data_IF_370307056964
#
_entry.id   IF_370307056964
#
_cell.length_a   1.000
_cell.length_b   1.000
_cell.length_c   1.000
_cell.angle_alpha   90.00
_cell.angle_beta   90.00
_cell.angle_gamma   90.00
#
_symmetry.space_group_name_H-M   'P 1'
#
loop_
_entity.id
_entity.type
_entity.pdbx_description
1 polymer ?
#
# COMPACT_ATOMS: atom_id res chain seq x y z
N UNK A 1 -42.79 -41.33 12.02
CA UNK A 1 -42.72 -40.10 13.52
C UNK A 1 -43.96 -39.57 13.69
N UNK A 2 -44.49 -39.44 14.83
CA UNK A 2 -45.92 -39.06 15.42
C UNK A 2 -45.99 -38.02 15.99
N UNK A 3 -46.61 -37.03 15.49
CA UNK A 3 -46.53 -35.68 15.33
C UNK A 3 -47.13 -35.33 16.70
N UNK A 4 -48.11 -35.86 17.37
CA UNK A 4 -48.72 -35.39 18.42
C UNK A 4 -47.46 -35.43 19.63
N UNK A 5 -46.18 -36.48 19.22
CA UNK A 5 -45.32 -36.57 20.00
C UNK A 5 -44.58 -35.26 20.14
N UNK A 6 -44.59 -34.79 18.70
CA UNK A 6 -43.33 -33.77 18.97
C UNK A 6 -44.34 -32.29 19.52
N UNK A 7 -45.30 -32.50 19.09
CA UNK A 7 -46.42 -31.01 19.72
C UNK A 7 -46.10 -31.18 20.88
N UNK A 8 -46.48 -32.06 21.59
CA UNK A 8 -46.35 -32.74 23.02
C UNK A 8 -45.40 -31.89 23.84
N UNK A 9 -43.91 -32.21 23.06
CA UNK A 9 -42.75 -31.84 23.37
C UNK A 9 -42.77 -30.22 23.02
N UNK A 10 -43.02 -29.61 22.15
CA UNK A 10 -43.08 -28.17 22.31
C UNK A 10 -43.95 -27.60 23.07
N UNK A 11 -45.13 -28.12 23.67
CA UNK A 11 -46.15 -27.71 24.12
C UNK A 11 -45.70 -27.45 25.69
N UNK A 12 -45.09 -28.94 25.87
CA UNK A 12 -44.20 -28.68 27.63
C UNK A 12 -42.86 -28.02 27.55
N UNK A 13 -42.54 -27.37 26.58
CA UNK A 13 -41.40 -26.37 26.43
C UNK A 13 -42.06 -25.23 26.51
N UNK A 14 -43.50 -24.94 26.32
CA UNK A 14 -43.89 -23.64 26.16
C UNK A 14 -44.50 -23.14 27.39
N UNK A 15 -44.63 -24.51 27.98
CA UNK A 15 -45.72 -24.07 29.42
C UNK A 15 -44.26 -23.65 30.70
N UNK A 16 -44.52 -22.20 31.13
CA UNK A 16 -43.75 -22.03 32.50
C UNK A 16 -44.05 -23.22 33.70
N UNK A 17 -43.33 -24.24 33.79
CA UNK A 17 -43.37 -24.36 34.67
C UNK A 17 -43.18 -23.96 36.47
N UNK A 18 -44.69 -23.72 37.01
CA UNK A 18 -44.97 -22.91 37.79
C UNK A 18 -44.58 -24.29 38.95
N UNK A 19 -43.07 -23.65 39.45
CA UNK A 19 -42.19 -23.98 40.46
C UNK A 19 -43.27 -24.34 41.94
N UNK A 20 -43.69 -25.49 41.73
CA UNK A 20 -44.30 -25.30 43.30
C UNK A 20 -43.68 -26.21 44.17
N UNK A 21 -42.24 -25.64 44.52
CA UNK A 21 -41.30 -25.44 45.51
C UNK A 21 -40.35 -24.44 45.46
N UNK A 22 -41.26 -23.72 46.57
CA UNK A 22 -40.17 -22.81 47.86
C UNK A 22 -40.79 -22.45 48.71
N UNK A 23 -41.43 -22.98 49.46
CA UNK A 23 -40.97 -23.07 50.41
C UNK A 23 -40.30 -23.09 51.42
N UNK A 24 -39.58 -21.23 51.59
CA UNK A 24 -38.62 -20.77 52.86
C UNK A 24 -38.05 -19.52 52.09
N UNK A 25 -38.10 -18.65 51.00
CA UNK A 25 -38.23 -17.72 50.83
C UNK A 25 -38.24 -16.99 52.31
N UNK A 26 -37.15 -16.51 52.97
CA UNK A 26 -37.43 -15.35 54.03
C UNK A 26 -38.45 -14.07 53.89
N UNK A 27 -39.64 -13.85 54.55
CA UNK A 27 -40.34 -12.68 54.04
C UNK A 27 -39.65 -11.58 53.88
N UNK A 28 -38.20 -11.72 55.03
CA UNK A 28 -37.63 -10.08 54.84
C UNK A 28 -36.30 -10.98 55.00
N UNK A 29 -35.44 -10.12 53.88
CA UNK A 29 -33.75 -10.35 53.33
C UNK A 29 -32.76 -9.07 54.14
N UNK A 30 -32.03 -9.30 55.10
CA UNK A 30 -31.20 -8.52 54.93
C UNK A 30 -30.58 -7.43 53.83
N UNK A 31 -30.53 -6.72 53.76
CA UNK A 31 -30.08 -5.46 52.27
C UNK A 31 -28.66 -5.82 52.20
N UNK A 32 -27.92 -5.82 53.46
CA UNK A 32 -26.65 -6.89 53.23
C UNK A 32 -26.38 -7.74 52.08
N UNK A 33 -27.46 -8.97 52.43
CA UNK A 33 -27.18 -9.95 51.69
C UNK A 33 -27.71 -9.92 49.85
N UNK A 34 -28.69 -9.06 49.46
CA UNK A 34 -29.19 -8.77 48.93
C UNK A 34 -28.23 -7.54 47.85
N UNK A 35 -27.13 -6.84 48.55
CA UNK A 35 -26.02 -6.35 48.29
C UNK A 35 -25.01 -7.40 47.74
N UNK A 36 -24.72 -8.00 48.20
CA UNK A 36 -23.68 -9.37 48.05
C UNK A 36 -24.24 -9.88 47.40
N UNK A 37 -25.46 -10.52 47.19
CA UNK A 37 -25.93 -11.61 46.21
C UNK A 37 -25.84 -10.66 44.43
N UNK A 38 -25.95 -9.55 44.83
CA UNK A 38 -25.78 -8.64 43.22
C UNK A 38 -24.42 -8.45 42.79
N UNK A 39 -23.36 -8.16 43.70
CA UNK A 39 -22.22 -8.05 43.16
C UNK A 39 -21.35 -9.28 42.40
N UNK A 40 -21.84 -10.91 43.69
CA UNK A 40 -21.49 -11.70 42.87
C UNK A 40 -22.13 -12.19 41.78
N UNK A 41 -23.34 -12.05 41.43
CA UNK A 41 -23.92 -12.29 39.79
C UNK A 41 -23.06 -11.31 38.87
N UNK A 42 -22.79 -9.85 39.25
CA UNK A 42 -22.12 -9.11 38.39
C UNK A 42 -20.52 -9.39 38.15
N UNK A 43 -20.25 -10.06 39.33
CA UNK A 43 -18.64 -10.73 39.27
C UNK A 43 -18.58 -11.46 38.52
N UNK A 44 -19.49 -12.91 38.63
CA UNK A 44 -19.94 -14.02 37.93
C UNK A 44 -20.11 -13.42 36.54
N UNK A 45 -20.57 -13.17 36.13
CA UNK A 45 -21.06 -12.07 34.63
C UNK A 45 -19.69 -11.76 34.00
N UNK A 46 -19.00 -10.77 34.67
CA UNK A 46 -17.51 -10.43 34.36
C UNK A 46 -16.39 -11.47 34.26
N UNK A 47 -16.32 -12.68 34.84
CA UNK A 47 -15.43 -13.94 34.39
C UNK A 47 -15.79 -14.73 33.59
N UNK A 48 -17.51 -14.70 33.46
CA UNK A 48 -18.21 -15.36 32.12
C UNK A 48 -17.57 -14.53 30.80
N UNK A 49 -17.43 -13.32 31.16
CA UNK A 49 -17.80 -12.77 30.07
C UNK A 49 -16.09 -12.39 29.82
N UNK A 50 -14.89 -12.54 30.13
CA UNK A 50 -13.69 -12.53 30.67
C UNK A 50 -12.99 -13.80 29.69
N UNK A 51 -14.20 -14.57 30.48
CA UNK A 51 -13.66 -16.34 29.80
C UNK A 51 -13.66 -16.65 28.47
N UNK A 52 -14.58 -15.93 27.95
CA UNK A 52 -15.21 -15.75 26.52
C UNK A 52 -14.57 -15.21 25.83
N UNK A 53 -14.02 -14.41 26.50
CA UNK A 53 -12.83 -13.24 25.37
C UNK A 53 -11.64 -14.42 25.13
N UNK A 54 -11.54 -14.84 26.18
CA UNK A 54 -9.89 -15.77 26.18
C UNK A 54 -9.97 -16.61 25.49
N UNK A 55 -11.38 -17.52 25.41
CA UNK A 55 -11.48 -18.53 24.51
C UNK A 55 -11.54 -18.15 23.07
N UNK A 56 -12.43 -17.17 22.90
CA UNK A 56 -12.34 -16.60 21.28
C UNK A 56 -10.36 -16.22 21.24
N UNK A 57 -9.73 -15.57 21.93
CA UNK A 57 -8.47 -14.80 21.22
C UNK A 57 -7.21 -16.56 21.17
N UNK A 58 -7.60 -17.54 22.27
CA UNK A 58 -7.18 -18.61 21.97
C UNK A 58 -7.43 -19.11 20.68
N UNK A 59 -9.00 -19.40 20.21
CA UNK A 59 -9.18 -20.26 18.87
C UNK A 59 -8.83 -19.64 18.03
N UNK A 60 -8.46 -18.46 17.61
CA UNK A 60 -8.01 -17.13 16.67
C UNK A 60 -6.49 -18.00 16.48
N UNK A 61 -5.68 -16.95 17.71
CA UNK A 61 -4.62 -18.24 17.51
C UNK A 61 -3.91 -19.43 17.13
N UNK A 62 -4.75 -20.62 17.39
CA UNK A 62 -5.13 -21.72 17.00
C UNK A 62 -5.31 -21.70 15.47
N UNK A 63 -5.95 -20.76 15.39
CA UNK A 63 -6.50 -20.81 13.52
C UNK A 63 -5.22 -19.95 12.93
N UNK A 64 -4.78 -19.08 13.31
CA UNK A 64 -3.57 -18.42 12.39
C UNK A 64 -2.00 -19.31 12.47
N UNK A 65 -1.79 -20.35 13.65
CA UNK A 65 -1.13 -21.34 13.54
C UNK A 65 -1.13 -21.96 12.84
N UNK A 66 -2.68 -22.96 12.87
CA UNK A 66 -2.60 -24.03 11.27
C UNK A 66 -2.66 -23.54 10.23
N UNK A 67 -3.09 -21.59 10.06
CA UNK A 67 -3.30 -21.21 9.14
C UNK A 67 -1.67 -21.25 8.09
N UNK A 68 -0.79 -20.87 9.37
CA UNK A 68 0.70 -20.68 8.59
C UNK A 68 1.28 -22.13 8.43
N UNK A 69 1.03 -22.98 9.59
CA UNK A 69 1.81 -24.32 8.78
C UNK A 69 1.24 -24.79 7.61
N UNK A 70 -0.19 -24.67 7.55
CA UNK A 70 -0.64 -25.11 5.76
C UNK A 70 0.13 -24.18 4.77
N UNK A 71 0.51 -23.29 5.26
CA UNK A 71 0.92 -22.09 4.53
C UNK A 71 2.76 -22.78 3.69
N UNK A 72 3.15 -22.83 5.10
CA UNK A 72 4.42 -23.43 5.32
C UNK A 72 4.99 -24.82 4.73
N UNK A 73 3.69 -25.85 4.89
CA UNK A 73 3.76 -27.13 3.57
C UNK A 73 3.42 -26.63 2.49
N UNK A 74 2.50 -25.62 2.26
CA UNK A 74 2.42 -25.34 0.81
C UNK A 74 4.04 -24.53 -0.40
N UNK A 75 4.67 -23.96 0.76
CA UNK A 75 5.98 -23.17 0.14
C UNK A 75 6.79 -24.11 0.35
N UNK A 76 7.16 -25.58 0.88
CA UNK A 76 7.61 -26.31 1.08
C UNK A 76 7.63 -27.07 -0.17
N UNK A 77 6.27 -27.82 -0.56
CA UNK A 77 5.94 -28.50 -1.35
C UNK A 77 6.25 -27.70 -2.78
N UNK A 78 6.32 -26.58 -2.75
CA UNK A 78 6.62 -25.54 -4.38
C UNK A 78 7.86 -25.54 -4.58
N UNK A 79 8.52 -25.72 -3.30
CA UNK A 79 10.20 -25.93 -3.41
C UNK A 79 10.64 -27.38 -4.02
N UNK A 80 10.03 -28.06 -3.36
CA UNK A 80 10.16 -29.71 -3.91
C UNK A 80 10.01 -29.83 -5.43
N UNK A 81 9.14 -28.99 -5.82
CA UNK A 81 8.91 -28.77 -7.28
C UNK A 81 9.57 -28.11 -7.69
N UNK A 82 9.87 -27.33 -7.40
CA UNK A 82 10.56 -26.69 -8.23
C UNK A 82 12.43 -26.76 -8.56
N UNK A 83 12.88 -27.26 -7.72
CA UNK A 83 14.00 -28.29 -6.99
C UNK A 83 13.99 -29.67 -8.26
N UNK A 84 12.83 -30.22 -8.27
CA UNK A 84 12.81 -31.38 -9.19
C UNK A 84 13.01 -30.84 -10.44
N UNK A 85 12.15 -29.88 -10.60
CA UNK A 85 12.14 -28.86 -12.00
C UNK A 85 13.42 -28.37 -12.53
N UNK A 86 14.19 -28.23 -12.22
CA UNK A 86 15.10 -27.37 -12.06
C UNK A 86 16.37 -28.88 -13.16
N UNK A 87 16.26 -30.02 -11.76
CA UNK A 87 17.08 -31.22 -12.15
C UNK A 87 16.99 -31.78 -12.87
N UNK A 88 15.58 -31.65 -13.65
CA UNK A 88 15.27 -32.33 -14.71
C UNK A 88 15.47 -31.38 -15.83
N UNK A 89 15.52 -30.29 -15.87
CA UNK A 89 15.73 -29.50 -17.06
C UNK A 89 17.41 -29.84 -17.25
N UNK A 90 18.30 -29.40 -16.18
CA UNK A 90 19.78 -29.79 -15.96
C UNK A 90 19.83 -30.84 -16.82
N UNK A 91 19.45 -32.04 -16.35
CA UNK A 91 19.33 -33.14 -17.00
C UNK A 91 18.99 -33.74 -18.87
N UNK A 92 17.81 -32.58 -19.32
CA UNK A 92 17.31 -32.71 -19.76
C UNK A 92 18.54 -31.71 -21.53
N UNK A 93 19.32 -30.89 -20.27
CA UNK A 93 20.09 -29.85 -21.34
C UNK A 93 21.69 -30.46 -21.28
N UNK A 94 22.22 -31.36 -20.23
CA UNK A 94 23.04 -32.67 -20.39
C UNK A 94 22.89 -33.45 -21.05
N UNK A 95 21.47 -33.87 -21.18
CA UNK A 95 21.14 -34.43 -22.64
C UNK A 95 21.70 -34.53 -23.77
N UNK A 96 20.78 -32.85 -24.09
CA UNK A 96 21.07 -32.32 -25.08
C UNK A 96 22.49 -31.95 -26.09
N UNK A 97 23.45 -31.18 -24.66
CA UNK A 97 24.92 -31.28 -24.85
C UNK A 97 25.41 -32.38 -25.22
N UNK A 98 25.47 -33.57 -24.77
CA UNK A 98 25.72 -34.71 -25.08
C UNK A 98 25.54 -35.11 -26.19
N UNK A 99 24.36 -35.13 -26.88
CA UNK A 99 24.16 -35.45 -28.04
C UNK A 99 24.97 -34.59 -29.11
N UNK A 100 24.40 -33.25 -29.18
CA UNK A 100 25.03 -32.44 -30.07
C UNK A 100 26.99 -32.33 -29.73
N UNK A 101 27.61 -32.47 -28.64
CA UNK A 101 29.07 -33.05 -29.02
C UNK A 101 29.38 -34.72 -29.74
N UNK A 102 28.54 -35.37 -29.30
CA UNK A 102 28.84 -36.95 -29.99
C UNK A 102 28.21 -36.74 -31.80
N UNK A 103 27.24 -35.90 -32.19
CA UNK A 103 27.29 -35.45 -33.55
C UNK A 103 28.61 -34.85 -34.18
N UNK A 104 29.30 -33.84 -33.13
CA UNK A 104 30.00 -33.31 -33.41
C UNK A 104 31.27 -33.90 -33.56
N UNK A 105 31.91 -35.42 -32.67
CA UNK A 105 33.05 -36.02 -33.09
C UNK A 105 34.01 -35.49 -31.70
N UNK A 106 33.53 -34.44 -30.73
CA UNK A 106 34.17 -34.17 -29.54
C UNK A 106 34.21 -35.07 -28.41
N UNK A 107 34.96 -35.74 -27.42
CA UNK A 107 35.44 -36.47 -26.54
C UNK A 107 33.96 -35.78 -25.05
N UNK A 108 33.72 -36.82 -24.40
CA UNK A 108 32.56 -36.70 -23.28
C UNK A 108 33.70 -35.80 -22.16
N UNK A 109 32.61 -34.66 -21.64
CA UNK A 109 33.14 -34.34 -20.21
C UNK A 109 32.68 -35.00 -19.05
N UNK A 110 34.23 -35.37 -18.16
CA UNK A 110 33.48 -36.37 -17.33
C UNK A 110 32.29 -35.60 -16.17
N UNK A 111 31.64 -36.22 -15.36
CA UNK A 111 30.70 -36.30 -14.54
C UNK A 111 31.43 -34.93 -12.78
N UNK A 112 30.83 -34.03 -13.18
CA UNK A 112 30.95 -33.22 -12.40
C UNK A 112 30.81 -33.49 -10.80
N UNK A 113 31.84 -34.36 -9.83
CA UNK A 113 31.19 -34.70 -8.68
C UNK A 113 31.54 -33.09 -8.36
N UNK A 114 30.28 -32.80 -6.99
CA UNK A 114 30.05 -31.64 -6.13
C UNK A 114 31.05 -31.83 -5.21
N UNK A 115 32.30 -31.06 -5.65
CA UNK A 115 32.94 -30.65 -4.26
C UNK A 115 32.82 -28.90 -4.27
N UNK A 116 32.63 -28.41 -3.10
CA UNK A 116 32.72 -27.32 -2.66
C UNK A 116 33.84 -26.24 -3.59
N UNK A 117 33.25 -25.41 -4.63
CA UNK A 117 34.66 -24.44 -4.98
C UNK A 117 34.16 -24.37 -6.73
N UNK A 118 32.70 -23.53 -6.95
CA UNK A 118 32.37 -23.17 -8.01
C UNK A 118 31.84 -21.69 -8.22
N UNK A 119 32.78 -20.92 -7.98
CA UNK A 119 32.36 -19.08 -8.26
C UNK A 119 32.70 -19.49 -9.73
N UNK A 120 31.46 -20.01 -10.21
CA UNK A 120 31.11 -19.40 -11.50
C UNK A 120 32.03 -19.63 -12.75
N UNK A 121 32.64 -20.30 -13.85
CA UNK A 121 33.09 -20.46 -15.05
C UNK A 121 32.11 -20.42 -15.77
N UNK A 122 31.00 -18.79 -15.50
CA UNK A 122 30.34 -18.57 -16.60
C UNK A 122 31.19 -18.10 -18.27
N UNK A 123 31.09 -18.59 -18.94
CA UNK A 123 31.77 -18.00 -20.32
C UNK A 123 31.22 -16.74 -20.91
N UNK A 124 31.35 -15.68 -20.32
CA UNK A 124 31.25 -14.43 -20.91
C UNK A 124 32.18 -13.35 -20.92
N UNK A 125 32.45 -13.43 -22.15
CA UNK A 125 33.47 -12.22 -22.57
C UNK A 125 34.79 -11.70 -21.89
N UNK A 126 35.78 -11.75 -23.64
CA UNK A 126 36.75 -11.70 -22.68
C UNK A 126 36.65 -9.93 -22.61
N UNK A 127 37.17 -9.81 -20.86
CA UNK A 127 36.62 -8.89 -20.64
C UNK A 127 38.52 -8.45 -19.53
N UNK A 128 38.85 -7.81 -19.93
CA UNK A 128 40.54 -7.27 -19.88
C UNK A 128 40.49 -7.02 -18.54
N UNK A 129 41.44 -7.96 -17.69
CA UNK A 129 41.52 -8.14 -16.15
C UNK A 129 42.57 -6.79 -15.99
N UNK A 130 41.95 -5.84 -14.77
CA UNK A 130 42.96 -5.07 -14.55
C UNK A 130 43.86 -5.22 -13.10
N UNK A 131 45.45 -5.17 -13.57
CA UNK A 131 45.77 -5.39 -12.24
C UNK A 131 45.76 -4.64 -10.88
N UNK A 132 45.70 -5.62 -9.67
CA UNK A 132 45.07 -4.80 -8.70
C UNK A 132 45.95 -3.73 -8.42
N UNK A 133 47.25 -3.35 -8.68
CA UNK A 133 47.59 -2.12 -8.61
C UNK A 133 46.66 -0.80 -9.06
N UNK A 134 46.40 -1.20 -10.48
CA UNK A 134 45.94 0.32 -10.64
C UNK A 134 44.12 0.16 -10.63
N UNK A 135 43.59 -1.15 -10.48
CA UNK A 135 42.43 -1.17 -9.19
C UNK A 135 41.99 -0.34 -8.42
N UNK A 136 43.07 -0.56 -7.38
CA UNK A 136 43.43 0.23 -6.35
C UNK A 136 43.51 1.84 -6.57
N UNK A 137 44.21 1.81 -7.58
CA UNK A 137 44.38 3.79 -7.82
C UNK A 137 43.35 4.13 -8.40
N UNK A 138 42.70 3.63 -9.56
CA UNK A 138 40.93 4.23 -9.91
C UNK A 138 40.38 4.20 -8.89
N UNK A 139 40.32 3.18 -7.73
CA UNK A 139 39.10 3.19 -7.31
C UNK A 139 39.28 4.47 -6.21
N UNK A 140 40.64 4.79 -5.92
CA UNK A 140 41.13 5.63 -4.90
C UNK A 140 40.62 7.06 -5.61
N UNK A 141 40.45 7.23 -7.04
CA UNK A 141 40.66 8.27 -7.74
C UNK A 141 39.36 8.81 -8.06
N UNK A 142 38.55 7.83 -7.76
CA UNK A 142 36.94 7.78 -7.55
C UNK A 142 36.06 8.24 -5.83
N UNK A 143 37.13 8.13 -4.96
CA UNK A 143 37.30 8.93 -3.60
C UNK A 143 35.99 7.20 -3.50
N UNK A 144 35.98 5.95 -3.59
CA UNK A 144 35.26 4.99 -3.24
C UNK A 144 36.50 4.18 -2.38
N UNK A 145 36.12 3.60 -1.65
CA UNK A 145 36.92 2.56 -0.50
C UNK A 145 37.87 1.80 -1.21
N UNK A 146 38.87 1.71 -1.23
CA UNK A 146 40.27 0.89 -2.52
C UNK A 146 39.80 -0.65 -2.19
N UNK A 147 39.46 -1.16 -0.43
CA UNK A 147 39.22 -2.69 -0.10
C UNK A 147 37.88 -2.64 0.67
N UNK A 148 37.09 -3.19 0.29
CA UNK A 148 35.95 -4.07 1.51
C UNK A 148 36.29 -4.90 2.05
N UNK A 149 35.75 -5.07 3.12
CA UNK A 149 35.81 -6.15 4.08
C UNK A 149 35.51 -7.51 3.76
N UNK A 150 36.32 -8.99 3.41
CA UNK A 150 35.69 -9.81 2.29
C UNK A 150 35.92 -9.81 1.25
N UNK A 151 35.92 -8.72 0.54
CA UNK A 151 35.88 -8.60 -1.26
C UNK A 151 36.63 -8.91 -1.70
N UNK A 152 36.58 -9.93 -2.51
CA UNK A 152 37.84 -10.65 -3.56
C UNK A 152 38.35 -9.41 -4.81
N UNK A 153 39.40 -9.75 -5.53
CA UNK A 153 39.59 -9.15 -6.66
C UNK A 153 38.50 -9.21 -7.42
N UNK A 154 37.91 -10.07 -7.75
CA UNK A 154 36.95 -10.61 -8.98
C UNK A 154 35.81 -9.52 -8.20
N UNK A 155 35.53 -9.62 -7.21
CA UNK A 155 34.42 -8.80 -6.32
C UNK A 155 34.52 -7.32 -6.75
N UNK A 156 36.34 -6.79 -6.73
CA UNK A 156 36.30 -5.56 -6.34
C UNK A 156 36.44 -5.10 -7.88
N UNK A 157 36.86 -5.87 -9.41
CA UNK A 157 36.54 -5.76 -10.37
C UNK A 157 34.89 -5.47 -11.05
N UNK A 158 34.23 -6.02 -10.80
CA UNK A 158 32.85 -5.90 -10.08
C UNK A 158 32.20 -4.98 -9.68
N UNK A 159 32.96 -4.13 -9.25
CA UNK A 159 32.60 -3.04 -8.16
C UNK A 159 32.88 -1.65 -9.12
N UNK A 160 33.98 -2.02 -9.30
CA UNK A 160 35.31 -0.95 -9.86
C UNK A 160 33.74 -0.61 -11.53
N UNK A 161 33.85 -1.14 -12.54
CA UNK A 161 33.50 -1.41 -13.93
C UNK A 161 31.71 -1.38 -12.85
N UNK A 162 30.80 -1.13 -12.30
CA UNK A 162 29.62 -0.90 -11.56
C UNK A 162 29.41 0.35 -11.66
N UNK A 163 30.53 1.30 -10.75
CA UNK A 163 30.93 2.40 -10.64
C UNK A 163 31.12 2.73 -11.63
N UNK A 164 32.19 2.53 -12.57
CA UNK A 164 31.86 3.07 -13.76
C UNK A 164 30.76 3.49 -14.44
N UNK A 165 30.38 1.92 -14.30
CA UNK A 165 29.13 2.04 -15.55
C UNK A 165 28.25 3.30 -14.74
N UNK A 166 27.66 3.40 -13.53
CA UNK A 166 27.40 4.85 -12.96
C UNK A 166 27.65 5.80 -13.15
N UNK A 167 28.79 6.10 -13.38
CA UNK A 167 29.32 7.47 -13.61
C UNK A 167 29.32 7.94 -15.12
N UNK A 168 29.06 6.65 -16.26
CA UNK A 168 29.15 6.95 -17.57
C UNK A 168 27.51 7.02 -18.05
N UNK A 169 26.91 6.33 -17.39
CA UNK A 169 25.22 6.64 -16.96
C UNK A 169 24.92 7.92 -16.88
N UNK A 170 24.25 8.97 -16.81
CA UNK A 170 23.69 10.38 -16.38
C UNK A 170 22.79 10.30 -15.62
N UNK A 171 22.66 9.62 -13.92
CA UNK A 171 22.05 9.48 -13.14
C UNK A 171 20.93 10.73 -13.20
N UNK A 172 19.87 10.48 -13.75
CA UNK A 172 18.54 11.40 -13.29
C UNK A 172 18.74 12.66 -11.91
N UNK A 173 19.20 13.95 -12.22
CA UNK A 173 19.20 14.75 -11.28
C UNK A 173 17.83 14.57 -10.30
N UNK A 174 18.08 14.83 -9.07
CA UNK A 174 16.61 15.20 -8.44
C UNK A 174 16.31 16.27 -8.00
N UNK A 175 15.33 16.29 -8.74
CA UNK A 175 15.24 18.02 -8.21
C UNK A 175 15.21 18.51 -6.83
N UNK A 176 15.36 19.78 -6.19
CA UNK A 176 15.38 20.00 -4.85
C UNK A 176 13.72 20.38 -4.44
N UNK A 177 12.94 19.67 -4.39
CA UNK A 177 11.40 19.38 -4.00
C UNK A 177 11.21 18.86 -2.74
N UNK A 178 10.43 19.34 -2.03
CA UNK A 178 9.93 18.00 -0.98
C UNK A 178 9.41 16.52 -1.35
N UNK A 179 8.98 16.44 -2.61
CA UNK A 179 9.24 15.32 -3.22
C UNK A 179 10.02 15.42 -4.31
N UNK A 180 10.99 13.95 -4.06
CA UNK A 180 12.14 14.04 -4.96
C UNK A 180 11.92 13.68 -6.17
N UNK A 181 12.35 14.18 -7.72
CA UNK A 181 11.40 13.35 -8.37
C UNK A 181 12.14 13.90 -9.87
N UNK A 182 12.70 12.96 -10.67
CA UNK A 182 13.59 13.39 -11.88
C UNK A 182 13.06 14.32 -12.97
N UNK A 183 12.00 14.67 -12.65
CA UNK A 183 11.04 15.60 -13.86
C UNK A 183 11.93 17.23 -13.38
N UNK A 184 11.99 17.90 -14.35
CA UNK A 184 12.99 19.17 -14.71
C UNK A 184 11.46 19.96 -13.96
N UNK A 185 11.69 20.47 -12.95
CA UNK A 185 10.94 21.66 -12.45
C UNK A 185 10.65 23.02 -13.39
N UNK A 186 9.11 23.63 -13.25
CA UNK A 186 8.82 24.76 -14.11
C UNK A 186 9.19 25.92 -13.28
N UNK A 187 9.28 26.90 -13.60
CA UNK A 187 9.24 28.57 -12.92
C UNK A 187 7.89 28.51 -12.66
N UNK A 188 7.57 29.32 -11.93
CA UNK A 188 6.08 29.94 -11.15
C UNK A 188 5.14 30.30 -12.25
N UNK A 189 5.76 31.44 -13.22
CA UNK A 189 5.42 32.05 -14.39
C UNK A 189 4.53 30.99 -15.36
N UNK A 190 5.30 29.94 -15.50
CA UNK A 190 4.96 28.62 -16.30
C UNK A 190 4.40 27.66 -15.68
N UNK A 191 3.62 27.46 -14.23
CA UNK A 191 2.51 26.64 -13.72
C UNK A 191 1.62 26.86 -13.80
N UNK A 192 0.99 27.76 -14.69
CA UNK A 192 -0.23 27.77 -15.22
C UNK A 192 -0.80 26.87 -15.78
N UNK A 193 -1.66 25.84 -15.66
CA UNK A 193 -2.16 24.87 -16.05
C UNK A 193 -3.27 24.91 -16.77
N UNK A 194 -3.87 24.67 -18.11
CA UNK A 194 -4.72 24.90 -18.65
C UNK A 194 -6.09 24.04 -18.44
N UNK A 195 -7.22 24.39 -19.05
CA UNK A 195 -8.38 24.06 -18.88
C UNK A 195 -8.58 22.13 -19.17
N UNK A 196 -8.11 22.22 -20.04
CA UNK A 196 -8.54 21.12 -20.31
C UNK A 196 -6.85 19.91 -20.61
N UNK A 197 -6.81 18.87 -20.55
CA UNK A 197 -5.11 17.74 -20.61
C UNK A 197 -4.67 17.82 -22.20
N UNK A 198 -3.91 18.17 -22.35
CA UNK A 198 -3.33 18.01 -23.84
C UNK A 198 -3.09 16.38 -24.33
N UNK A 199 -3.72 16.48 -25.68
CA UNK A 199 -3.61 15.03 -25.97
C UNK A 199 -2.39 14.55 -26.98
N UNK A 200 -1.37 15.41 -26.98
CA UNK A 200 0.17 15.30 -27.28
C UNK A 200 1.14 14.89 -26.35
N UNK A 201 1.53 13.65 -26.84
CA UNK A 201 2.46 12.82 -25.59
C UNK A 201 3.43 14.03 -25.30
N UNK A 202 4.13 15.16 -26.06
CA UNK A 202 5.19 16.31 -25.68
C UNK A 202 4.40 16.79 -24.45
N UNK A 203 3.03 17.85 -24.74
CA UNK A 203 2.21 18.56 -24.35
C UNK A 203 1.67 17.59 -22.92
N UNK A 204 1.26 16.40 -22.90
CA UNK A 204 1.57 15.80 -21.46
C UNK A 204 2.72 15.79 -20.49
N UNK A 205 3.89 15.57 -21.22
CA UNK A 205 5.22 15.99 -20.43
C UNK A 205 5.20 16.97 -19.53
N UNK A 206 4.76 18.27 -20.53
CA UNK A 206 4.82 19.71 -19.72
C UNK A 206 4.36 19.57 -19.17
N UNK A 207 2.88 19.45 -19.28
CA UNK A 207 1.79 19.36 -18.08
C UNK A 207 2.25 18.32 -17.10
N UNK A 208 2.75 17.21 -17.20
CA UNK A 208 3.50 16.76 -15.71
C UNK A 208 4.59 17.52 -15.18
N UNK A 209 5.41 18.30 -15.79
CA UNK A 209 6.38 18.93 -15.45
C UNK A 209 5.21 19.80 -14.21
N UNK A 210 4.76 20.87 -15.01
CA UNK A 210 3.73 21.53 -14.42
C UNK A 210 2.94 21.30 -12.90
N UNK A 211 2.21 20.12 -13.31
CA UNK A 211 2.10 19.22 -12.17
C UNK A 211 2.81 19.29 -11.05
N UNK A 212 3.72 18.83 -11.32
CA UNK A 212 4.58 18.07 -10.23
C UNK A 212 5.09 19.86 -9.91
N UNK A 213 5.65 20.31 -10.28
CA UNK A 213 6.02 22.08 -9.90
C UNK A 213 4.56 22.87 -9.08
N UNK A 214 3.66 22.73 -9.45
CA UNK A 214 2.85 23.24 -8.81
C UNK A 214 2.13 22.53 -7.12
N UNK A 215 2.34 20.84 -7.32
CA UNK A 215 2.29 20.32 -5.76
C UNK A 215 3.46 20.52 -5.01
N UNK A 216 4.86 20.41 -5.93
CA UNK A 216 5.95 21.15 -5.13
C UNK A 216 6.05 22.13 -3.91
N UNK A 217 5.30 23.22 -5.00
CA UNK A 217 5.66 24.84 -4.63
C UNK A 217 3.71 24.07 -3.41
N UNK A 218 3.20 23.94 -3.42
CA UNK A 218 1.83 24.03 -2.81
C UNK A 218 2.27 23.02 -1.16
N UNK A 219 3.13 21.96 -1.44
CA UNK A 219 3.92 21.28 0.13
C UNK A 219 4.87 22.29 0.39
N UNK A 220 5.65 23.28 0.12
CA UNK A 220 6.82 23.77 0.20
C UNK A 220 6.30 24.48 1.03
N UNK A 221 5.29 25.81 0.30
CA UNK A 221 4.34 26.24 0.93
C UNK A 221 3.82 26.22 2.23
N UNK A 222 2.99 25.15 2.62
CA UNK A 222 2.74 24.22 3.25
C UNK A 222 3.23 24.11 4.20
N UNK A 223 4.26 23.41 4.35
CA UNK A 223 5.21 22.76 5.49
C UNK A 223 6.26 24.34 5.62
N UNK A 224 6.32 25.58 5.09
CA UNK A 224 6.94 26.87 5.92
C UNK A 224 5.65 27.29 6.37
N UNK A 225 4.46 27.19 6.32
CA UNK A 225 3.16 27.81 6.59
C UNK A 225 3.27 26.80 8.44
N UNK A 226 3.60 25.87 8.61
CA UNK A 226 3.28 24.83 9.69
C UNK A 226 4.59 25.17 10.36
N UNK A 227 6.03 25.32 9.82
CA UNK A 227 7.53 25.84 10.43
C UNK A 227 7.19 27.04 10.99
N UNK A 228 6.30 28.14 10.77
CA UNK A 228 6.02 29.32 11.21
C UNK A 228 5.02 29.92 12.58
N UNK A 229 4.38 28.43 12.90
CA UNK A 229 4.00 28.50 13.98
C UNK A 229 4.85 28.71 15.09
N UNK A 230 3.88 29.27 15.99
CA UNK A 230 4.33 29.42 17.34
C UNK A 230 4.54 27.87 18.36
N UNK A 231 5.56 27.94 18.86
CA UNK A 231 6.02 27.04 19.39
C UNK A 231 4.74 26.06 20.50
N UNK A 232 4.02 26.86 20.72
CA UNK A 232 3.10 26.78 21.89
C UNK A 232 1.84 26.07 21.14
N UNK A 233 1.27 26.43 19.83
CA UNK A 233 0.78 25.78 18.77
C UNK A 233 1.30 24.45 18.06
N UNK A 234 2.32 24.22 17.92
CA UNK A 234 3.29 23.59 17.36
C UNK A 234 3.18 22.28 18.01
N UNK A 235 3.64 22.16 19.57
CA UNK A 235 3.07 21.08 20.42
C UNK A 235 1.93 21.22 21.27
N UNK A 236 0.87 21.55 20.63
CA UNK A 236 -0.43 21.22 20.80
C UNK A 236 -0.45 20.26 19.97
N UNK A 237 -1.99 19.15 20.17
CA UNK A 237 -2.47 18.09 19.82
C UNK A 237 -2.42 18.27 18.31
N UNK A 238 -3.67 19.53 17.90
CA UNK A 238 -3.88 19.81 16.80
C UNK A 238 -3.01 20.19 15.96
N UNK A 239 -1.48 21.14 16.36
CA UNK A 239 0.03 21.16 15.54
C UNK A 239 0.53 20.11 15.12
N UNK A 240 0.49 18.79 16.23
CA UNK A 240 1.05 17.89 16.04
C UNK A 240 0.17 16.90 14.74
N UNK A 241 -0.98 17.10 14.82
CA UNK A 241 -1.88 16.24 13.84
C UNK A 241 -1.90 17.00 12.35
N UNK A 242 -1.58 18.51 12.15
CA UNK A 242 -1.55 19.22 11.21
C UNK A 242 -0.30 18.55 10.88
N UNK A 243 0.61 18.81 10.92
CA UNK A 243 2.03 18.02 10.80
C UNK A 243 2.17 17.17 10.23
N UNK A 244 1.65 16.04 11.03
CA UNK A 244 1.32 14.29 10.38
C UNK A 244 0.41 14.28 9.37
N UNK A 245 -0.75 15.38 9.15
CA UNK A 245 -1.22 14.78 8.01
C UNK A 245 -0.77 15.71 6.40
N UNK A 246 0.36 16.37 6.74
CA UNK A 246 1.17 17.01 5.55
C UNK A 246 1.99 16.17 5.67
N UNK A 247 2.84 15.73 6.36
CA UNK A 247 4.12 14.52 5.91
C UNK A 247 3.37 13.37 5.24
N UNK A 248 1.84 13.00 5.90
CA UNK A 248 1.54 11.70 4.99
C UNK A 248 0.89 11.77 4.17
N UNK A 249 0.70 13.13 3.68
CA UNK A 249 0.15 13.75 2.37
C UNK A 249 1.50 13.78 1.18
N UNK A 250 2.65 14.36 2.01
CA UNK A 250 3.47 14.19 1.00
C UNK A 250 4.34 12.95 0.12
N UNK A 251 4.05 11.40 1.62
CA UNK A 251 4.44 10.73 1.14
C UNK A 251 3.30 9.95 0.40
N UNK A 252 2.09 10.21 0.31
CA UNK A 252 1.24 9.28 -0.45
C UNK A 252 1.33 10.01 -2.01
N UNK A 253 2.00 11.07 -1.91
CA UNK A 253 1.61 11.52 -3.10
C UNK A 253 3.25 11.43 -3.96
N UNK A 254 4.14 10.30 -3.77
CA UNK A 254 5.40 10.19 -3.87
C UNK A 254 4.77 9.15 -5.26
N UNK A 255 4.22 8.24 -5.63
CA UNK A 255 3.65 7.11 -6.29
C UNK A 255 3.20 8.28 -7.64
N UNK A 256 2.33 9.30 -6.94
CA UNK A 256 1.87 10.40 -8.45
C UNK A 256 3.30 10.93 -9.26
N UNK A 257 4.19 11.30 -8.41
CA UNK A 257 5.28 11.73 -9.28
C UNK A 257 5.49 10.55 -9.97
N UNK A 258 5.51 9.67 -9.46
CA UNK A 258 6.34 8.56 -10.22
C UNK A 258 5.65 7.99 -11.36
N UNK A 259 4.36 8.54 -11.23
CA UNK A 259 3.46 8.18 -12.53
C UNK A 259 3.52 9.42 -13.55
N UNK A 260 3.81 10.49 -13.12
CA UNK A 260 4.01 11.76 -14.23
C UNK A 260 5.64 11.58 -14.77
N UNK A 261 7.04 10.78 -13.56
CA UNK A 261 7.76 10.94 -14.51
C UNK A 261 8.00 9.50 -15.59
N UNK A 262 7.06 8.38 -15.89
CA UNK A 262 6.79 7.55 -16.59
C UNK A 262 5.56 7.75 -17.60
N UNK A 263 5.15 8.94 -17.35
CA UNK A 263 3.62 9.71 -18.25
C UNK A 263 2.65 8.22 -17.90
N UNK A 264 2.52 7.36 -17.03
CA UNK A 264 1.67 6.20 -16.97
C UNK A 264 0.93 6.73 -16.08
N UNK A 265 -0.76 7.40 -16.48
CA UNK A 265 -1.56 8.03 -15.52
C UNK A 265 -2.90 7.20 -16.55
N UNK A 266 -4.12 7.15 -15.98
CA UNK A 266 -4.88 6.84 -16.65
C UNK A 266 -5.54 8.04 -16.71
N UNK A 267 -6.15 8.28 -18.42
CA UNK A 267 -6.61 9.97 -19.07
C UNK A 267 -7.71 10.17 -18.36
N UNK A 268 -8.54 9.30 -17.86
CA UNK A 268 -9.72 10.18 -17.07
C UNK A 268 -9.53 10.73 -15.24
N UNK A 269 -8.68 10.06 -15.02
CA UNK A 269 -8.18 10.54 -13.69
C UNK A 269 -6.91 11.42 -13.99
N UNK A 270 -6.57 12.11 -14.91
CA UNK A 270 -5.92 12.92 -15.34
C UNK A 270 -6.33 14.20 -15.76
N UNK A 271 -7.53 14.01 -16.60
CA UNK A 271 -8.89 14.86 -16.95
C UNK A 271 -8.80 15.94 -15.41
N UNK A 272 -9.49 15.00 -14.47
CA UNK A 272 -9.87 15.37 -12.92
C UNK A 272 -9.10 15.83 -12.37
N UNK A 273 -7.70 15.59 -12.94
CA UNK A 273 -6.29 15.85 -11.64
C UNK A 273 -6.26 17.82 -12.05
N UNK A 274 -5.98 17.81 -13.57
CA UNK A 274 -6.07 19.25 -14.19
C UNK A 274 -7.01 20.24 -13.80
N UNK A 275 -8.53 19.39 -14.09
CA UNK A 275 -9.45 20.51 -13.69
C UNK A 275 -9.44 21.01 -12.23
N UNK A 276 -8.87 20.14 -11.00
CA UNK A 276 -9.14 19.83 -9.85
C UNK A 276 -7.65 21.63 -9.80
N UNK A 277 -6.89 20.95 -10.35
CA UNK A 277 -5.36 22.64 -10.34
C UNK A 277 -5.89 23.79 -11.27
N UNK A 278 -6.10 23.43 -12.25
CA UNK A 278 -6.80 24.59 -12.48
C UNK A 278 -7.25 25.60 -12.19
N UNK A 279 -8.70 24.77 -11.51
CA UNK A 279 -9.99 25.84 -10.76
C UNK A 279 -9.13 26.43 -9.59
N UNK A 280 -8.20 25.68 -8.71
CA UNK A 280 -7.34 25.94 -7.50
C UNK A 280 -6.77 27.14 -7.72
N UNK A 281 -6.08 27.30 -8.96
CA UNK A 281 -5.44 28.20 -9.51
C UNK A 281 -6.34 29.66 -9.52
N UNK A 282 -7.28 29.72 -10.20
CA UNK A 282 -8.57 30.33 -10.26
C UNK A 282 -9.19 30.71 -8.68
N UNK A 283 -8.86 30.15 -7.72
CA UNK A 283 -9.39 30.61 -6.79
C UNK A 283 -10.95 30.06 -6.40
N UNK A 284 -10.96 29.05 -7.47
CA UNK A 284 -12.37 28.49 -7.24
C UNK A 284 -12.72 26.93 -6.55
N UNK A 285 -12.57 27.27 -5.49
CA UNK A 285 -11.84 25.78 -4.44
C UNK A 285 -13.64 25.34 -4.59
N UNK A 286 -14.43 25.98 -4.36
CA UNK A 286 -16.51 24.83 -4.51
C UNK A 286 -16.22 24.11 -5.67
N UNK A 287 -15.63 24.88 -7.39
CA UNK A 287 -15.85 24.27 -8.08
C UNK A 287 -14.58 23.04 -8.10
N UNK A 288 -13.15 23.16 -7.63
CA UNK A 288 -12.14 22.47 -7.67
C UNK A 288 -13.09 21.08 -6.14
N UNK A 289 -13.66 21.19 -5.82
CA UNK A 289 -13.95 20.63 -4.97
C UNK A 289 -14.57 19.58 -5.35
N UNK A 290 -15.87 20.08 -6.12
CA UNK A 290 -16.84 19.17 -7.10
C UNK A 290 -16.07 18.12 -8.13
N UNK A 291 -15.24 18.97 -8.76
CA UNK A 291 -14.02 18.66 -9.57
C UNK A 291 -13.51 16.67 -8.72
N UNK A 292 -13.20 16.85 -7.71
CA UNK A 292 -12.30 16.12 -6.81
C UNK A 292 -13.54 15.07 -6.84
N UNK A 293 -14.74 15.65 -6.00
CA UNK A 293 -15.96 14.44 -5.42
C UNK A 293 -16.43 14.09 -6.59
N UNK A 294 -16.44 14.47 -8.03
CA UNK A 294 -17.03 13.46 -9.23
C UNK A 294 -16.18 12.61 -9.20
N UNK A 295 -14.80 12.53 -9.47
CA UNK A 295 -13.50 11.91 -9.57
C UNK A 295 -13.42 10.66 -8.32
N UNK A 296 -13.53 10.76 -6.90
CA UNK A 296 -13.45 9.86 -6.33
C UNK A 296 -15.19 9.11 -5.35
N UNK A 297 -15.76 9.90 -6.30
CA UNK A 297 -17.75 9.42 -6.04
C UNK A 297 -18.01 8.24 -7.08
N UNK A 298 -17.43 9.45 -8.12
CA UNK A 298 -18.28 9.03 -9.29
C UNK A 298 -19.53 9.26 -9.74
N UNK A 299 -20.20 9.07 -11.00
CA UNK A 299 -21.51 9.13 -11.24
C UNK A 299 -22.57 8.36 -10.14
N UNK A 300 -21.99 7.54 -9.44
CA UNK A 300 -22.72 6.36 -8.57
C UNK A 300 -23.83 6.51 -8.17
N UNK A 301 -24.86 6.15 -7.72
CA UNK A 301 -25.87 6.61 -7.08
C UNK A 301 -25.63 6.10 -5.32
N UNK A 302 -24.61 5.14 -4.76
CA UNK A 302 -24.25 4.41 -4.08
C UNK A 302 -22.65 4.39 -4.25
N UNK A 303 -21.88 4.56 -3.25
CA UNK A 303 -20.79 4.62 -3.61
C UNK A 303 -19.63 3.59 -2.70
N UNK A 304 -20.52 3.29 -1.69
CA UNK A 304 -20.09 2.45 -0.81
C UNK A 304 -21.06 1.70 -0.82
N UNK A 305 -20.90 0.45 -1.45
CA UNK A 305 -21.87 -0.25 -1.96
C UNK A 305 -22.80 -1.00 -0.37
N UNK A 306 -24.26 -0.91 -0.51
CA UNK A 306 -25.10 -1.53 0.96
C UNK A 306 -25.20 -3.04 0.74
N UNK A 307 -24.01 -3.21 2.05
CA UNK A 307 -24.51 -4.80 2.59
C UNK A 307 -26.09 -4.56 3.53
N UNK A 308 -27.11 -5.83 3.53
CA UNK A 308 -27.80 -6.14 3.84
C UNK A 308 -28.53 -4.85 5.30
N UNK A 309 -29.28 -4.61 4.01
CA UNK A 309 -30.67 -3.60 5.15
C UNK A 309 -31.86 -3.96 5.26
N UNK A 310 -32.06 -5.05 6.19
CA UNK A 310 -33.34 -5.52 6.05
C UNK A 310 -33.26 -7.00 6.49
N UNK A 311 -34.56 -8.07 6.73
CA UNK A 311 -34.49 -9.51 7.35
C UNK A 311 -34.93 -9.84 6.18
N UNK A 312 -35.22 -9.55 4.58
CA UNK A 312 -35.68 -9.86 3.56
C UNK A 312 -35.43 -10.02 2.64
N UNK A 313 -34.37 -10.54 1.64
CA UNK A 313 -33.72 -10.41 0.05
C UNK A 313 -34.81 -10.14 -0.83
N UNK A 314 -34.84 -9.08 -1.45
CA UNK A 314 -35.55 -8.68 -2.53
C UNK A 314 -34.84 -8.70 -4.28
N UNK A 315 -35.43 -9.09 -5.26
CA UNK A 315 -34.67 -9.35 -6.46
C UNK A 315 -34.04 -7.52 -7.31
N UNK A 316 -34.60 -6.81 -6.33
CA UNK A 316 -34.06 -5.49 -7.25
C UNK A 316 -33.01 -5.20 -6.26
N UNK A 317 -32.47 -6.09 -5.11
CA UNK A 317 -31.18 -6.00 -4.70
C UNK A 317 -30.23 -6.29 -5.72
N UNK A 318 -30.15 -6.80 -6.84
CA UNK A 318 -29.22 -7.86 -7.37
C UNK A 318 -28.77 -6.62 -8.53
N UNK A 319 -29.47 -6.04 -8.52
CA UNK A 319 -29.57 -5.00 -9.67
C UNK A 319 -28.86 -3.85 -9.17
N UNK A 320 -28.54 -3.39 -7.70
CA UNK A 320 -27.79 -2.22 -7.21
C UNK A 320 -26.23 -2.64 -7.29
N UNK A 321 -25.99 -4.28 -6.78
CA UNK A 321 -24.94 -4.89 -7.02
C UNK A 321 -24.18 -4.52 -8.19
N UNK A 322 -24.75 -4.73 -9.31
CA UNK A 322 -24.18 -4.61 -10.83
C UNK A 322 -23.94 -3.39 -11.46
N UNK A 323 -24.64 -2.07 -10.61
CA UNK A 323 -24.24 -1.43 -11.09
C UNK A 323 -22.68 -0.63 -10.79
N UNK A 324 -21.49 -1.52 -10.92
CA UNK A 324 -20.58 -1.81 -10.49
C UNK A 324 -19.25 -1.49 -11.36
N UNK A 325 -19.66 -0.76 -12.90
CA UNK A 325 -18.46 -0.58 -13.86
C UNK A 325 -18.03 1.02 -13.43
N UNK A 326 -18.16 1.97 -12.39
CA UNK A 326 -17.58 3.02 -11.94
C UNK A 326 -17.13 2.52 -10.63
N UNK A 327 -16.21 1.42 -9.89
CA UNK A 327 -15.67 1.22 -8.65
C UNK A 327 -14.02 1.23 -9.28
N UNK A 328 -14.09 1.37 -10.29
CA UNK A 328 -12.25 1.51 -10.94
C UNK A 328 -11.05 1.97 -9.91
N UNK A 329 -11.91 3.54 -9.87
CA UNK A 329 -10.88 4.37 -9.37
C UNK A 329 -10.54 4.37 -7.84
N UNK A 330 -11.75 3.79 -6.89
CA UNK A 330 -11.91 3.46 -5.66
C UNK A 330 -11.30 2.25 -5.12
N UNK A 331 -11.25 1.35 -6.00
CA UNK A 331 -10.45 0.03 -6.07
C UNK A 331 -8.79 0.20 -6.04
N UNK A 332 -8.92 0.78 -6.18
CA UNK A 332 -6.99 1.07 -6.17
C UNK A 332 -6.47 2.08 -4.95
N UNK A 333 -6.22 1.47 -3.71
CA UNK A 333 -5.83 1.92 -2.60
C UNK A 333 -4.36 3.27 -2.50
N UNK A 334 -3.45 3.01 -3.72
CA UNK A 334 -2.49 3.95 -3.85
C UNK A 334 -3.34 5.33 -4.82
N UNK A 335 -4.13 4.86 -5.79
CA UNK A 335 -4.73 6.31 -5.97
C UNK A 335 -5.72 7.10 -5.16
N UNK A 336 -6.59 6.15 -4.37
CA UNK A 336 -6.96 7.11 -3.50
C UNK A 336 -6.60 7.70 -2.27
N UNK A 337 -5.33 7.09 -2.06
CA UNK A 337 -4.10 7.72 -1.20
C UNK A 337 -4.30 8.96 -1.67
N UNK A 338 -3.29 9.04 -2.79
CA UNK A 338 -2.58 10.48 -3.66
C UNK A 338 -3.81 11.24 -3.58
N UNK A 339 -5.03 10.82 -4.37
CA UNK A 339 -6.59 11.65 -4.20
C UNK A 339 -6.66 12.50 -3.04
N UNK A 340 -6.93 12.01 -2.10
CA UNK A 340 -7.21 12.40 -0.47
C UNK A 340 -5.82 13.34 -0.13
N UNK A 341 -4.66 13.09 -0.58
CA UNK A 341 -3.34 14.13 -0.15
C UNK A 341 -3.61 15.68 -1.68
N UNK A 342 -4.55 15.26 -2.42
CA UNK A 342 -4.55 16.36 -3.47
C UNK A 342 -5.64 17.21 -2.54
N UNK A 343 -6.86 16.45 -2.21
CA UNK A 343 -7.86 17.52 -1.26
C UNK A 343 -7.34 18.02 -0.25
N UNK A 344 -6.20 17.49 0.53
CA UNK A 344 -5.48 18.26 1.76
C UNK A 344 -4.73 19.13 1.06
N UNK A 345 -4.45 19.23 -0.08
CA UNK A 345 -3.23 20.60 -0.64
C UNK A 345 -4.43 21.84 -1.14
N UNK A 346 -5.35 21.01 -1.51
CA UNK A 346 -6.68 21.90 -1.81
C UNK A 346 -7.07 23.04 -0.64
N UNK A 347 -7.57 22.08 0.54
CA UNK A 347 -7.66 22.46 1.77
C UNK A 347 -6.64 23.62 2.12
N UNK A 348 -5.13 23.17 2.26
CA UNK A 348 -4.36 24.36 2.70
C UNK A 348 -4.46 25.52 1.67
N UNK A 349 -4.30 25.41 0.06
CA UNK A 349 -4.51 25.99 -0.87
C UNK A 349 -5.14 27.62 -0.43
N UNK A 350 -6.45 27.01 -0.11
CA UNK A 350 -7.79 27.71 0.14
C UNK A 350 -7.05 28.45 1.44
N UNK A 351 -6.24 28.38 2.54
CA UNK A 351 -6.63 28.95 3.49
C UNK A 351 -4.95 30.33 3.51
N UNK A 352 -4.08 29.27 2.19
CA UNK A 352 -2.77 30.52 2.10
C UNK A 352 -3.35 31.57 1.06
N UNK A 353 -4.26 30.86 0.33
CA UNK A 353 -4.53 32.16 -0.81
C UNK A 353 -6.49 31.78 -1.26
N UNK A 354 -7.03 32.85 -0.25
CA UNK A 354 -8.45 33.00 -0.13
C UNK A 354 -9.17 33.12 -1.53
N UNK A 355 -10.04 32.89 -1.52
CA UNK A 355 -10.69 33.26 -2.66
C UNK A 355 -11.58 34.39 -2.78
N UNK A 356 -11.72 35.26 -3.71
CA UNK A 356 -12.10 36.02 -4.11
C UNK A 356 -13.20 36.70 -3.74
N UNK A 357 -14.05 35.75 -3.85
CA UNK A 357 -15.79 35.59 -3.48
C UNK A 357 -16.35 34.62 -2.67
N UNK A 358 -17.00 34.80 -1.44
CA UNK A 358 -17.19 33.98 -0.53
C UNK A 358 -18.11 32.48 -0.87
N UNK A 359 -18.42 32.77 -1.81
CA UNK A 359 -19.14 31.79 -2.02
C UNK A 359 -18.47 30.04 -2.31
N UNK A 360 -17.31 31.05 -2.60
CA UNK A 360 -15.97 29.78 -3.32
C UNK A 360 -15.18 29.37 -1.80
N UNK A 361 -15.57 29.09 -0.59
CA UNK A 361 -14.93 28.30 -0.02
C UNK A 361 -15.85 27.05 0.36
N UNK A 362 -14.59 26.15 0.12
CA UNK A 362 -15.30 25.18 0.46
C UNK A 362 -14.85 24.76 1.70
N UNK A 363 -16.23 24.14 2.40
CA UNK A 363 -16.27 24.01 3.84
C UNK A 363 -16.18 22.79 4.22
#
# INVERSE_FOLDING_TARGET
MDFASLMSKEISKAKPKADSSDTSKPKYTRRGDLEAARIAAYNEEQERLAREREERNALKRKLEDEEAERRREREEKKRKLAEESRKKREEEEAARERERRKRLGLPELPPTESGDDKEGEGKEGGEEDIPEEELLNKLREMEEPAILFGETHKGRLRRYRRLLQRSLTPQPQLSDGPIPTTLELVPEVDMKIPETAPKDLEGKKFLFRQLASYFNMVLREWELALAKRDASVKLSLQGKQAYNAMVQSRENMKPLFRKFEKVDIDDGVLEHVVEIVSKAQQRRYVDANDAYLRLSIGKAAWPIGVTMVGIHERSAREKLHQSDQQAHILSDEITRKYLQSIKRCLSFAQTRWPPDDQLQIMG
#
